data_IF_028430142323
#
_entry.id   IF_028430142323
#
_cell.length_a   1.000
_cell.length_b   1.000
_cell.length_c   1.000
_cell.angle_alpha   90.00
_cell.angle_beta   90.00
_cell.angle_gamma   90.00
#
_symmetry.space_group_name_H-M   'P 1'
#
loop_
_entity.id
_entity.type
_entity.pdbx_description
1 polymer ?
#
# COMPACT_ATOMS: atom_id res chain seq x y z
N UNK A 1 54.74 22.61 -3.25
CA UNK A 1 53.53 21.19 -3.62
C UNK A 1 54.05 21.27 -4.95
N UNK A 2 54.43 19.94 -5.70
CA UNK A 2 54.66 19.58 -6.55
C UNK A 2 53.54 19.15 -7.56
N UNK A 3 53.49 19.71 -8.74
CA UNK A 3 52.51 19.15 -9.71
C UNK A 3 52.02 17.84 -9.70
N UNK A 4 52.84 16.54 -9.21
CA UNK A 4 52.20 15.26 -9.03
C UNK A 4 51.28 15.10 -8.07
N UNK A 5 51.26 15.47 -6.79
CA UNK A 5 50.59 16.03 -5.69
C UNK A 5 49.08 16.91 -6.10
N UNK A 6 48.58 17.42 -6.70
CA UNK A 6 47.82 18.19 -7.95
C UNK A 6 47.01 17.34 -8.00
N UNK A 7 48.13 16.28 -9.04
CA UNK A 7 47.40 15.27 -9.94
C UNK A 7 46.62 13.97 -8.87
N UNK A 8 47.58 13.66 -8.25
CA UNK A 8 46.97 12.53 -7.19
C UNK A 8 45.37 13.15 -5.95
N UNK A 9 45.82 14.66 -6.44
CA UNK A 9 44.13 15.17 -5.19
C UNK A 9 43.08 15.28 -6.50
N UNK A 10 43.18 15.33 -7.38
CA UNK A 10 42.46 15.51 -8.45
C UNK A 10 42.11 14.29 -9.20
N UNK A 11 42.75 13.11 -9.21
CA UNK A 11 42.68 11.68 -9.56
C UNK A 11 42.11 11.36 -8.40
N UNK A 12 42.36 11.32 -7.00
CA UNK A 12 41.26 10.76 -6.42
C UNK A 12 40.16 11.64 -5.99
N UNK A 13 39.65 13.11 -6.14
CA UNK A 13 38.71 13.22 -6.44
C UNK A 13 37.49 13.01 -7.56
N UNK A 14 38.24 12.99 -8.14
CA UNK A 14 37.79 12.21 -9.53
C UNK A 14 36.97 11.08 -9.53
N UNK A 15 37.88 9.97 -9.06
CA UNK A 15 37.33 8.73 -8.68
C UNK A 15 36.44 8.52 -7.64
N UNK A 16 36.90 9.17 -7.06
CA UNK A 16 35.44 8.99 -5.42
C UNK A 16 34.27 10.05 -5.59
N UNK A 17 33.82 10.78 -6.85
CA UNK A 17 33.19 11.13 -7.29
C UNK A 17 32.26 10.40 -8.19
N UNK A 18 32.82 9.80 -8.87
CA UNK A 18 32.29 8.50 -9.71
C UNK A 18 31.75 7.60 -9.55
N UNK A 19 32.58 6.65 -7.95
CA UNK A 19 32.20 5.84 -7.38
C UNK A 19 30.47 6.16 -6.79
N UNK A 20 30.66 7.26 -6.17
CA UNK A 20 30.15 8.12 -5.13
C UNK A 20 28.74 8.36 -6.01
N UNK A 21 29.13 8.92 -7.48
CA UNK A 21 27.78 9.02 -8.31
C UNK A 21 27.06 7.76 -8.55
N UNK A 22 27.80 6.30 -8.63
CA UNK A 22 27.20 5.17 -8.98
C UNK A 22 26.49 4.32 -7.84
N UNK A 23 27.10 4.93 -6.40
CA UNK A 23 26.49 4.36 -5.41
C UNK A 23 25.42 5.19 -5.06
N UNK A 24 25.07 6.49 -5.33
CA UNK A 24 23.90 7.24 -5.72
C UNK A 24 22.95 6.79 -6.65
N UNK A 25 22.66 6.40 -7.71
CA UNK A 25 22.09 6.00 -8.93
C UNK A 25 21.52 4.40 -8.10
N UNK A 26 22.58 3.49 -8.17
CA UNK A 26 21.64 2.02 -7.64
C UNK A 26 20.65 2.48 -6.17
N UNK A 27 21.23 3.44 -5.06
CA UNK A 27 20.57 4.15 -4.35
C UNK A 27 19.02 4.56 -4.40
N UNK A 28 18.90 5.66 -5.34
CA UNK A 28 18.03 6.52 -6.04
C UNK A 28 16.85 5.08 -6.87
N UNK A 29 17.27 4.27 -7.45
CA UNK A 29 17.02 2.85 -8.73
C UNK A 29 15.70 2.78 -7.60
N UNK A 30 16.54 1.99 -6.00
CA UNK A 30 16.04 1.03 -4.92
C UNK A 30 15.09 2.01 -4.09
N UNK A 31 15.06 3.68 -3.51
CA UNK A 31 13.80 4.48 -3.41
C UNK A 31 12.58 4.59 -4.43
N UNK A 32 13.66 4.65 -5.47
CA UNK A 32 11.94 4.52 -6.66
C UNK A 32 11.07 3.70 -6.42
N UNK A 33 11.82 2.52 -6.42
CA UNK A 33 11.12 0.90 -6.50
C UNK A 33 10.07 1.18 -5.02
N UNK A 34 11.04 1.41 -4.01
CA UNK A 34 10.32 1.30 -2.63
C UNK A 34 9.10 2.13 -2.60
N UNK A 35 9.03 3.51 -3.00
CA UNK A 35 8.37 4.76 -3.45
C UNK A 35 6.57 4.32 -4.11
N UNK A 36 7.43 3.59 -5.09
CA UNK A 36 6.12 3.05 -6.43
C UNK A 36 5.49 2.06 -5.59
N UNK A 37 5.90 1.02 -5.13
CA UNK A 37 5.50 -0.17 -4.03
C UNK A 37 4.69 0.69 -3.63
N UNK A 38 4.91 1.42 -2.72
CA UNK A 38 4.00 1.93 -2.04
C UNK A 38 2.95 2.86 -1.93
N UNK A 39 3.10 3.69 -3.36
CA UNK A 39 2.24 4.48 -3.64
C UNK A 39 1.06 3.18 -4.38
N UNK A 40 1.48 2.74 -4.93
CA UNK A 40 0.81 1.28 -5.42
C UNK A 40 -0.19 0.97 -4.56
N UNK A 41 0.46 0.27 -3.02
CA UNK A 41 -0.46 -0.34 -2.12
C UNK A 41 -1.45 0.53 -1.29
N UNK A 42 -0.73 1.89 -1.33
CA UNK A 42 -1.66 3.11 -0.78
C UNK A 42 -2.87 3.23 -1.78
N UNK A 43 -2.64 3.24 -3.11
CA UNK A 43 -3.73 3.47 -3.66
C UNK A 43 -5.12 2.21 -3.55
N UNK A 44 -4.74 0.79 -3.85
CA UNK A 44 -4.89 -0.55 -3.63
C UNK A 44 -5.67 -0.35 -2.47
N UNK A 45 -5.58 0.12 -1.65
CA UNK A 45 -6.01 0.04 0.29
C UNK A 45 -7.08 0.76 0.29
N UNK A 46 -6.73 1.91 -0.13
CA UNK A 46 -7.98 3.17 -0.35
C UNK A 46 -9.39 2.22 -1.14
N UNK A 47 -9.21 2.09 -2.47
CA UNK A 47 -9.72 1.08 -3.18
C UNK A 47 -10.79 0.03 -2.22
N UNK A 48 -10.17 -0.64 -1.79
CA UNK A 48 -10.58 -1.86 -1.08
C UNK A 48 -11.43 -1.25 0.17
N UNK A 49 -10.76 -0.27 1.18
CA UNK A 49 -11.49 0.45 2.22
C UNK A 49 -12.91 0.85 1.87
N UNK A 50 -13.28 1.64 0.40
CA UNK A 50 -14.10 1.44 0.23
C UNK A 50 -15.28 0.79 -0.47
N UNK A 51 -14.49 -0.38 -1.19
CA UNK A 51 -15.86 -2.14 -1.08
C UNK A 51 -16.13 -2.63 0.63
N UNK A 52 -15.09 -2.63 1.62
CA UNK A 52 -15.43 -3.11 2.78
C UNK A 52 -16.47 -2.37 3.62
N UNK A 53 -16.57 -1.19 3.14
CA UNK A 53 -17.47 -0.29 4.03
C UNK A 53 -18.86 -0.73 2.89
N UNK A 54 -18.57 -0.59 1.80
CA UNK A 54 -19.92 -0.91 1.04
C UNK A 54 -20.49 -2.04 1.13
N UNK A 55 -19.65 -3.07 1.86
CA UNK A 55 -20.14 -4.53 1.47
C UNK A 55 -21.07 -4.51 3.21
N UNK A 56 -20.81 -3.48 4.41
CA UNK A 56 -21.23 -3.63 5.32
C UNK A 56 -22.63 -3.02 5.35
N UNK A 57 -22.94 -1.93 4.31
CA UNK A 57 -23.87 -1.50 4.14
C UNK A 57 -24.33 -1.14 2.70
N UNK A 58 -24.49 -1.99 2.04
CA UNK A 58 -24.62 -2.16 0.35
C UNK A 58 -25.84 -1.19 -0.35
N UNK A 59 -26.74 -0.76 -0.13
CA UNK A 59 -27.80 -0.48 -0.56
C UNK A 59 -27.31 1.24 -0.30
N UNK A 60 -26.67 1.68 1.12
CA UNK A 60 -26.42 3.11 1.25
C UNK A 60 -25.28 3.27 0.34
N UNK A 61 -24.10 2.44 0.11
CA UNK A 61 -22.98 2.64 -0.77
C UNK A 61 -23.22 2.57 -2.64
N UNK A 62 -24.08 2.13 -2.45
CA UNK A 62 -24.18 1.75 -4.18
C UNK A 62 -24.02 2.81 -4.95
N UNK A 63 -24.70 3.90 -4.77
CA UNK A 63 -24.49 5.05 -5.67
C UNK A 63 -22.73 5.69 -5.96
N UNK A 64 -22.10 5.41 -4.95
CA UNK A 64 -20.92 6.08 -4.33
C UNK A 64 -19.74 4.78 -5.27
N UNK A 65 -20.20 3.37 -5.47
CA UNK A 65 -19.28 2.37 -5.82
C UNK A 65 -19.32 2.96 -7.48
N UNK A 66 -20.99 3.14 -7.77
CA UNK A 66 -21.13 3.78 -9.14
C UNK A 66 -20.31 5.07 -9.78
N UNK A 67 -20.24 6.29 -9.28
CA UNK A 67 -19.34 7.03 -8.92
C UNK A 67 -17.99 6.65 -8.75
N UNK A 68 -17.54 6.03 -8.78
CA UNK A 68 -16.26 5.44 -8.77
C UNK A 68 -16.08 4.29 -9.98
N UNK A 69 -16.57 4.23 -10.30
CA UNK A 69 -16.16 3.46 -12.11
C UNK A 69 -17.10 1.72 -11.69
N UNK A 70 -17.74 1.68 -10.58
CA UNK A 70 -18.26 0.04 -10.18
C UNK A 70 -19.35 0.15 -11.09
N UNK A 71 -20.14 0.48 -11.86
CA UNK A 71 -21.41 0.42 -12.20
C UNK A 71 -21.75 -1.24 -12.51
N UNK A 72 -20.61 -2.16 -13.03
CA UNK A 72 -21.55 -3.53 -13.01
C UNK A 72 -21.73 -3.79 -11.42
N UNK A 73 -21.80 -3.36 -10.55
CA UNK A 73 -22.19 -3.73 -8.98
C UNK A 73 -23.24 -3.57 -9.04
N UNK A 74 -24.14 -4.54 -8.57
CA UNK A 74 -25.60 -4.27 -8.85
C UNK A 74 -26.29 -5.11 -7.48
N UNK A 75 -25.35 -6.19 -7.06
CA UNK A 75 -26.14 -7.02 -6.08
C UNK A 75 -24.75 -7.44 -4.88
N UNK A 76 -25.02 -7.52 -3.89
CA UNK A 76 -24.06 -8.03 -3.12
C UNK A 76 -23.14 -9.13 -3.52
N UNK A 77 -23.45 -9.85 -4.10
CA UNK A 77 -22.84 -10.87 -4.65
C UNK A 77 -21.71 -10.78 -5.63
N UNK A 78 -22.48 -9.14 -6.50
CA UNK A 78 -20.61 -9.17 -7.49
C UNK A 78 -19.73 -8.35 -6.47
N UNK A 79 -20.32 -7.36 -5.70
CA UNK A 79 -19.38 -6.81 -4.46
C UNK A 79 -18.99 -8.14 -3.72
N UNK A 80 -19.16 -8.94 -3.34
CA UNK A 80 -18.34 -10.38 -2.46
C UNK A 80 -17.02 -10.98 -3.53
N UNK A 81 -17.52 -11.32 -4.89
CA UNK A 81 -16.90 -11.28 -5.88
C UNK A 81 -15.39 -10.61 -6.30
N UNK A 82 -16.11 -9.50 -6.18
CA UNK A 82 -14.87 -8.07 -6.41
C UNK A 82 -13.70 -7.96 -5.23
N UNK A 83 -14.17 -8.52 -3.94
CA UNK A 83 -13.42 -8.89 -2.58
C UNK A 83 -12.40 -9.86 -2.80
N UNK A 84 -13.40 -10.90 -3.48
CA UNK A 84 -12.28 -11.63 -3.45
C UNK A 84 -11.36 -11.79 -4.46
N UNK A 85 -11.49 -10.91 -6.16
CA UNK A 85 -10.31 -10.55 -6.78
C UNK A 85 -10.19 -9.71 -6.10
N UNK A 86 -9.87 -8.82 -5.39
CA UNK A 86 -9.15 -7.76 -4.58
C UNK A 86 -8.04 -8.66 -3.54
N UNK A 87 -8.71 -9.55 -3.28
CA UNK A 87 -7.98 -10.27 -1.98
C UNK A 87 -6.98 -11.36 -3.10
N UNK A 88 -7.10 -11.81 -4.23
CA UNK A 88 -5.99 -12.34 -5.01
C UNK A 88 -5.09 -11.50 -4.94
N UNK A 89 -5.34 -10.01 -5.99
CA UNK A 89 -4.56 -9.51 -6.31
C UNK A 89 -3.83 -8.94 -5.44
N UNK A 90 -4.15 -8.62 -4.01
CA UNK A 90 -3.48 -8.20 -2.66
C UNK A 90 -1.98 -9.19 -2.63
N UNK A 91 -2.10 -10.55 -2.71
CA UNK A 91 -1.20 -11.18 -2.93
C UNK A 91 -0.02 -11.26 -3.66
N UNK A 92 0.22 -10.10 -4.78
CA UNK A 92 1.33 -9.70 -5.03
C UNK A 92 2.29 -8.54 -4.18
N UNK A 93 1.70 -7.26 -3.24
CA UNK A 93 1.98 -6.43 -2.44
C UNK A 93 1.68 -6.56 -0.72
N UNK A 94 0.91 -6.97 -0.54
CA UNK A 94 0.03 -6.77 0.69
C UNK A 94 1.12 -7.74 1.60
N UNK A 95 1.27 -7.51 2.84
CA UNK A 95 1.32 -8.01 4.10
C UNK A 95 0.66 -9.60 4.30
N UNK A 96 1.09 -10.70 4.96
CA UNK A 96 0.57 -11.73 5.64
C UNK A 96 -0.62 -11.32 6.82
N UNK A 97 -0.39 -10.20 7.23
CA UNK A 97 -1.55 -9.82 8.57
C UNK A 97 -2.74 -9.18 7.60
N UNK A 98 -2.45 -8.62 6.64
CA UNK A 98 -3.04 -7.59 5.19
C UNK A 98 -4.03 -8.82 4.94
N UNK A 99 -3.31 -9.92 4.13
CA UNK A 99 -4.01 -11.13 3.96
C UNK A 99 -4.94 -12.26 4.57
N UNK A 100 -4.41 -12.05 5.87
CA UNK A 100 -4.82 -13.03 6.58
C UNK A 100 -6.69 -12.19 7.45
N UNK A 101 -6.21 -10.48 7.51
CA UNK A 101 -7.63 -10.20 7.58
C UNK A 101 -8.91 -9.62 7.09
N UNK A 102 -7.96 -9.80 5.39
CA UNK A 102 -9.10 -9.27 4.54
C UNK A 102 -9.42 -10.81 4.01
N UNK A 103 -9.03 -11.72 3.97
CA UNK A 103 -10.11 -13.23 4.62
C UNK A 103 -10.77 -13.38 5.55
N UNK A 104 -10.09 -13.15 6.76
CA UNK A 104 -11.41 -13.05 7.89
C UNK A 104 -12.83 -12.37 7.34
N UNK A 105 -12.48 -10.94 6.86
CA UNK A 105 -13.66 -9.91 6.51
C UNK A 105 -14.46 -10.90 5.36
N UNK A 106 -14.18 -11.11 4.34
CA UNK A 106 -14.55 -12.02 3.19
C UNK A 106 -15.46 -12.88 3.71
N UNK A 107 -15.05 -14.03 4.89
CA UNK A 107 -15.68 -14.97 5.25
C UNK A 107 -16.56 -14.72 6.66
N UNK A 108 -16.30 -13.80 7.34
CA UNK A 108 -17.81 -13.22 8.41
C UNK A 108 -17.64 -11.53 8.36
N UNK A 109 -18.36 -10.65 7.18
CA UNK A 109 -18.10 -9.48 7.16
C UNK A 109 -18.68 -8.66 8.52
N UNK A 110 -17.94 -7.58 9.29
CA UNK A 110 -18.79 -7.22 10.35
C UNK A 110 -17.55 -5.76 10.29
N UNK A 111 -18.51 -4.72 11.12
CA UNK A 111 -17.39 -3.32 11.37
C UNK A 111 -16.20 -3.40 12.24
N UNK A 112 -15.81 -4.82 13.25
CA UNK A 112 -14.61 -5.43 13.98
C UNK A 112 -13.77 -5.92 12.78
N UNK A 113 -13.94 -6.83 12.22
CA UNK A 113 -13.28 -7.33 11.06
C UNK A 113 -12.74 -6.37 10.26
N UNK A 114 -13.96 -4.99 9.27
CA UNK A 114 -13.54 -3.68 8.89
C UNK A 114 -12.16 -3.34 9.28
N UNK A 115 -12.73 -3.28 11.17
CA UNK A 115 -11.40 -2.01 11.98
C UNK A 115 -9.96 -2.99 11.92
N UNK A 116 -10.49 -4.20 12.05
CA UNK A 116 -9.02 -4.96 12.17
C UNK A 116 -8.27 -5.09 10.55
N UNK A 117 -9.12 -5.26 9.62
CA UNK A 117 -8.40 -4.64 8.13
C UNK A 117 -8.01 -3.73 7.91
N UNK A 118 -8.75 -2.99 8.50
CA UNK A 118 -8.09 -1.38 8.20
C UNK A 118 -6.87 -0.93 8.60
N UNK A 119 -6.71 -1.47 10.40
CA UNK A 119 -5.76 -1.28 10.80
C UNK A 119 -4.51 -2.46 10.44
N UNK A 120 -4.46 -3.53 10.11
CA UNK A 120 -3.84 -3.93 9.53
C UNK A 120 -2.93 -3.37 7.85
N UNK A 121 -3.55 -2.69 7.36
CA UNK A 121 -3.14 -2.13 5.99
C UNK A 121 -2.80 -0.56 5.85
N UNK A 122 -2.85 -0.33 7.07
CA UNK A 122 -2.43 1.21 7.96
C UNK A 122 -0.84 0.42 8.17
N UNK A 123 -0.94 -0.62 8.89
CA UNK A 123 0.33 -0.87 9.79
C UNK A 123 1.28 -1.09 8.09
N UNK A 124 0.47 -2.03 7.54
CA UNK A 124 1.62 -2.30 6.17
C UNK A 124 1.97 -1.25 5.62
N UNK A 125 1.31 -0.09 5.50
CA UNK A 125 1.75 0.86 4.78
C UNK A 125 2.82 2.03 5.58
N UNK A 126 2.04 2.57 6.86
CA UNK A 126 3.47 3.36 7.48
C UNK A 126 4.29 2.98 8.59
N UNK A 127 4.01 1.47 9.04
CA UNK A 127 4.43 1.18 10.36
C UNK A 127 3.54 1.78 11.40
N UNK A 128 3.62 0.96 12.45
CA UNK A 128 3.71 1.91 13.93
C UNK A 128 1.89 1.31 14.43
N UNK A 129 1.93 1.12 15.64
CA UNK A 129 0.42 1.02 16.52
C UNK A 129 -1.04 1.78 16.42
N UNK A 130 -2.16 1.63 16.10
CA UNK A 130 -3.21 2.30 16.15
C UNK A 130 -4.16 1.51 17.74
N UNK A 131 -4.29 2.40 18.79
CA UNK A 131 -4.96 1.52 19.78
C UNK A 131 -6.66 1.73 19.50
N UNK A 132 -6.99 0.23 19.72
CA UNK A 132 -8.24 -0.12 18.70
C UNK A 132 -9.55 0.66 19.44
N UNK A 133 -9.12 0.99 21.01
CA UNK A 133 -10.17 2.03 21.76
C UNK A 133 -10.61 3.15 20.99
N UNK A 134 -9.65 4.08 20.40
CA UNK A 134 -10.23 4.97 19.13
C UNK A 134 -11.05 4.91 18.07
N UNK A 135 -11.15 3.11 17.53
CA UNK A 135 -12.02 3.56 16.83
C UNK A 135 -13.01 2.70 16.74
N UNK A 136 -13.85 2.83 18.30
CA UNK A 136 -14.81 2.38 18.91
C UNK A 136 -16.04 3.50 18.69
N UNK A 137 -15.86 4.70 18.00
CA UNK A 137 -16.82 5.64 18.21
C UNK A 137 -17.45 6.26 17.16
N UNK A 138 -17.50 5.68 16.12
CA UNK A 138 -18.26 5.87 15.04
C UNK A 138 -19.25 4.65 14.47
#
# INVERSE_FOLDING_TARGET
>A
MNLENVFTILGLLGLGGLLGTYFRILWERKNSALLQKQEFKETRYKCIILLLLSHLDFDKNKPMLHQHGRSYINRIEDLQDELKLEWNNMILFASDEVLSRMREFIENPSQENFQKTAVAMRKDLWGGKISSEKLKSL
#
